data_IF_251142249693
#
_entry.id   IF_251142249693
#
_cell.length_a   1.000
_cell.length_b   1.000
_cell.length_c   1.000
_cell.angle_alpha   90.00
_cell.angle_beta   90.00
_cell.angle_gamma   90.00
#
_symmetry.space_group_name_H-M   'P 1'
#
loop_
_entity.id
_entity.type
_entity.pdbx_description
1 polymer ?
#
# COMPACT_ATOMS: atom_id res chain seq x y z
N UNK A 1 -11.73 -12.68 16.92
CA UNK A 1 -12.87 -12.04 15.69
C UNK A 1 -14.32 -12.12 16.19
N UNK A 2 -15.21 -11.09 15.86
CA UNK A 2 -16.61 -11.90 16.58
C UNK A 2 -17.31 -12.70 15.51
N UNK A 3 -17.66 -13.46 16.24
CA UNK A 3 -18.06 -15.00 15.69
C UNK A 3 -19.44 -14.65 14.45
N UNK A 4 -19.83 -13.08 14.80
CA UNK A 4 -20.82 -12.77 13.46
C UNK A 4 -20.34 -12.57 12.40
N UNK A 5 -19.28 -12.06 11.99
CA UNK A 5 -18.45 -12.17 10.69
C UNK A 5 -18.45 -13.27 9.89
N UNK A 6 -18.39 -14.21 10.52
CA UNK A 6 -17.76 -15.43 9.69
C UNK A 6 -16.67 -15.61 9.64
N UNK A 7 -16.04 -16.60 8.99
CA UNK A 7 -14.13 -16.84 8.29
C UNK A 7 -13.84 -15.54 7.71
N UNK A 8 -12.53 -15.32 8.21
CA UNK A 8 -11.84 -14.40 7.35
C UNK A 8 -11.10 -14.83 5.77
N UNK A 9 -11.13 -16.06 5.49
CA UNK A 9 -10.43 -16.70 5.16
C UNK A 9 -10.80 -16.40 3.65
N UNK A 10 -12.50 -16.13 3.77
CA UNK A 10 -13.17 -15.63 2.79
C UNK A 10 -12.42 -14.44 1.91
N UNK A 11 -11.82 -13.36 2.33
CA UNK A 11 -11.34 -12.75 2.22
C UNK A 11 -9.57 -12.39 1.54
N UNK A 12 -9.12 -13.72 1.64
CA UNK A 12 -7.81 -13.66 1.07
C UNK A 12 -8.15 -13.97 -0.60
N UNK A 13 -6.92 -13.32 -1.15
CA UNK A 13 -6.70 -13.23 -2.33
C UNK A 13 -6.40 -14.10 -3.26
N UNK A 14 -5.75 -15.00 -2.35
CA UNK A 14 -5.80 -16.41 -3.13
C UNK A 14 -7.10 -17.18 -2.97
N UNK A 15 -8.15 -17.07 -2.55
CA UNK A 15 -9.47 -17.43 -2.76
C UNK A 15 -9.73 -17.29 -4.34
N UNK A 16 -10.27 -18.45 -4.98
CA UNK A 16 -10.69 -19.93 -4.42
C UNK A 16 -9.44 -20.73 -4.54
N UNK A 17 -7.97 -20.34 -4.52
CA UNK A 17 -6.61 -21.69 -4.49
C UNK A 17 -6.85 -22.00 -3.41
N UNK A 18 -6.34 -23.34 -3.26
CA UNK A 18 -5.90 -24.02 -1.90
C UNK A 18 -4.38 -24.12 -1.94
N UNK A 19 -3.61 -23.22 -2.45
CA UNK A 19 -2.01 -23.22 -2.03
C UNK A 19 -2.04 -22.03 -0.39
N UNK A 20 -0.98 -22.39 0.19
CA UNK A 20 -0.82 -21.41 1.63
C UNK A 20 -0.11 -19.80 1.28
N UNK A 21 -0.28 -19.36 1.87
CA UNK A 21 0.24 -17.91 1.38
C UNK A 21 2.01 -17.99 1.73
N UNK A 22 2.11 -17.39 0.67
CA UNK A 22 3.34 -17.58 0.06
C UNK A 22 4.25 -16.22 -0.56
N UNK A 23 5.65 -15.85 0.27
CA UNK A 23 6.45 -14.45 -0.11
C UNK A 23 7.85 -14.91 -0.28
N UNK A 24 8.06 -14.61 -1.49
CA UNK A 24 9.54 -14.64 -1.87
C UNK A 24 10.34 -13.96 -2.29
N UNK A 25 11.94 -13.81 -1.75
CA UNK A 25 12.68 -12.54 -1.92
C UNK A 25 13.91 -13.14 -3.03
N UNK A 26 13.69 -12.79 -4.43
CA UNK A 26 15.06 -13.33 -5.44
C UNK A 26 16.28 -11.93 -5.17
N UNK A 27 17.06 -12.51 -5.15
CA UNK A 27 18.13 -12.26 -5.62
C UNK A 27 18.69 -12.29 -6.99
N UNK A 28 18.52 -11.25 -7.70
CA UNK A 28 18.52 -11.98 -9.75
C UNK A 28 19.57 -12.14 -10.23
N UNK A 29 20.69 -12.03 -9.18
CA UNK A 29 22.27 -12.93 -9.88
C UNK A 29 21.97 -14.33 -9.64
N UNK A 30 20.94 -14.53 -8.97
CA UNK A 30 21.13 -16.11 -8.41
C UNK A 30 19.32 -16.65 -8.71
N UNK A 31 18.77 -15.87 -9.86
CA UNK A 31 17.15 -16.46 -10.45
C UNK A 31 16.37 -18.03 -9.71
N UNK A 32 17.18 -18.76 -9.64
CA UNK A 32 16.42 -19.69 -9.33
C UNK A 32 16.73 -20.02 -7.69
N UNK A 33 17.13 -19.68 -7.42
CA UNK A 33 17.40 -19.50 -5.53
C UNK A 33 16.40 -18.22 -5.30
N UNK A 34 15.73 -18.84 -4.43
CA UNK A 34 15.10 -17.57 -3.14
C UNK A 34 14.67 -17.90 -1.53
N UNK A 35 14.48 -16.78 -0.51
CA UNK A 35 14.35 -16.87 0.70
C UNK A 35 12.93 -15.91 1.00
N UNK A 36 12.41 -16.73 1.95
CA UNK A 36 10.90 -16.80 1.77
C UNK A 36 10.24 -16.80 3.20
N UNK A 37 8.86 -16.72 3.20
CA UNK A 37 7.99 -17.04 3.93
C UNK A 37 6.98 -17.78 3.71
N UNK A 38 6.70 -19.33 4.19
CA UNK A 38 5.67 -20.30 3.53
C UNK A 38 4.54 -20.41 5.18
N UNK A 39 3.21 -20.19 4.75
CA UNK A 39 2.28 -20.22 5.80
C UNK A 39 2.51 -21.62 5.82
N UNK A 40 2.36 -22.50 7.71
CA UNK A 40 2.19 -23.48 7.60
C UNK A 40 0.61 -23.58 8.09
N UNK A 41 0.12 -24.56 8.28
CA UNK A 41 -1.12 -24.75 9.00
C UNK A 41 -1.37 -24.46 10.65
N UNK A 42 0.07 -24.46 11.11
CA UNK A 42 0.48 -23.65 12.63
C UNK A 42 0.35 -21.99 12.49
N UNK A 43 0.62 -21.30 11.20
CA UNK A 43 0.57 -19.89 10.79
C UNK A 43 -1.08 -19.46 10.43
N UNK A 44 -2.09 -18.85 11.75
CA UNK A 44 -3.07 -18.03 10.72
C UNK A 44 -2.87 -16.93 10.26
N UNK A 45 -2.35 -17.19 8.64
CA UNK A 45 -1.69 -15.54 8.19
C UNK A 45 -3.32 -15.87 6.96
N UNK A 46 -3.81 -14.69 7.16
CA UNK A 46 -4.45 -14.17 5.68
C UNK A 46 -3.69 -12.72 5.13
N UNK A 47 -3.27 -13.05 4.33
CA UNK A 47 -3.42 -11.80 3.18
C UNK A 47 -4.86 -11.71 2.55
N UNK A 48 -5.50 -10.06 2.83
CA UNK A 48 -6.68 -10.24 2.30
C UNK A 48 -6.35 -8.98 1.25
N UNK A 49 -7.48 -9.71 0.46
CA UNK A 49 -8.00 -8.41 -0.86
C UNK A 49 -8.59 -7.61 -0.19
N UNK A 50 -8.35 -6.65 -0.26
CA UNK A 50 -8.88 -5.16 0.32
C UNK A 50 -9.55 -4.97 0.06
N UNK A 51 -10.90 -5.33 -0.92
CA UNK A 51 -12.02 -4.77 -1.43
C UNK A 51 -13.26 -6.30 -0.88
N UNK A 52 -12.68 -7.16 -0.70
CA UNK A 52 -13.69 -8.58 0.42
C UNK A 52 -13.07 -8.77 1.88
N UNK A 53 -11.96 -7.50 1.68
CA UNK A 53 -12.36 -7.56 3.45
C UNK A 53 -12.75 -6.19 4.25
N UNK A 54 -13.40 -5.31 3.27
CA UNK A 54 -14.13 -3.81 3.73
C UNK A 54 -15.30 -4.90 3.79
N UNK A 55 -15.58 -4.96 2.61
CA UNK A 55 -17.57 -6.17 2.28
C UNK A 55 -17.06 -6.87 3.96
N UNK A 56 -16.44 -7.66 3.91
CA UNK A 56 -16.13 -8.39 5.69
C UNK A 56 -16.68 -7.45 6.43
N UNK A 57 -15.51 -6.41 6.95
CA UNK A 57 -15.68 -5.75 8.21
C UNK A 57 -16.89 -4.76 8.01
N UNK A 58 -17.57 -4.20 7.44
CA UNK A 58 -18.91 -3.56 6.89
C UNK A 58 -19.82 -4.11 7.82
N UNK A 59 -19.62 -5.39 7.86
CA UNK A 59 -21.26 -6.52 8.92
C UNK A 59 -21.72 -5.83 9.66
N UNK A 60 -22.92 -5.56 9.98
CA UNK A 60 -22.96 -4.96 11.07
C UNK A 60 -23.06 -3.58 11.49
N UNK A 61 -22.13 -3.05 10.74
CA UNK A 61 -22.06 -1.43 10.90
C UNK A 61 -23.17 -0.49 9.97
N UNK A 62 -23.44 0.72 10.45
CA UNK A 62 -24.47 1.60 9.77
C UNK A 62 -23.52 2.42 9.11
N UNK A 63 -23.47 1.61 7.19
CA UNK A 63 -22.28 2.91 6.62
C UNK A 63 -23.13 4.02 5.84
N UNK A 64 -22.73 4.91 5.76
CA UNK A 64 -23.07 6.66 5.03
C UNK A 64 -21.81 6.00 4.16
N UNK A 65 -22.41 6.10 2.59
CA UNK A 65 -21.71 6.35 1.81
C UNK A 65 -21.79 7.97 1.37
N UNK A 66 -20.98 8.20 0.15
CA UNK A 66 -20.90 9.67 -0.25
C UNK A 66 -20.95 11.03 0.84
N UNK A 67 -20.61 10.34 1.89
CA UNK A 67 -20.32 11.54 2.79
C UNK A 67 -18.99 12.15 2.65
N UNK A 68 -18.72 12.89 2.45
CA UNK A 68 -17.03 13.79 2.77
C UNK A 68 -17.18 14.71 3.71
N UNK A 69 -15.95 14.71 4.89
CA UNK A 69 -15.62 15.80 5.70
C UNK A 69 -14.95 16.88 5.44
N UNK A 70 -15.75 17.84 6.26
CA UNK A 70 -15.14 18.57 5.95
C UNK A 70 -14.39 19.40 6.68
N UNK A 71 -14.87 19.26 8.24
CA UNK A 71 -14.51 19.92 9.06
C UNK A 71 -14.62 19.57 10.58
N UNK A 72 -14.61 19.59 11.64
CA UNK A 72 -15.18 19.08 13.19
C UNK A 72 -14.57 20.29 14.52
N UNK A 73 -16.01 19.78 14.85
CA UNK A 73 -16.50 21.30 16.06
C UNK A 73 -15.94 20.29 17.31
N UNK A 74 -16.07 20.98 18.25
CA UNK A 74 -16.22 20.32 19.38
C UNK A 74 -16.68 21.37 20.25
N UNK A 75 -17.39 20.81 20.85
CA UNK A 75 -18.83 22.35 21.37
C UNK A 75 -19.12 21.00 22.78
N UNK A 76 -18.62 21.77 24.01
CA UNK A 76 -18.79 20.95 25.62
C UNK A 76 -18.73 19.45 25.05
N UNK A 77 -19.93 19.03 25.54
CA UNK A 77 -19.35 17.13 25.98
C UNK A 77 -19.88 16.55 24.43
N UNK A 78 -19.59 17.61 23.18
CA UNK A 78 -20.03 16.64 22.01
C UNK A 78 -19.10 17.16 20.72
N UNK A 79 -19.19 15.96 19.63
CA UNK A 79 -18.65 16.53 18.26
C UNK A 79 -19.52 16.84 17.25
N UNK A 80 -18.97 17.69 16.74
CA UNK A 80 -19.96 17.60 15.38
C UNK A 80 -18.95 18.01 13.76
N UNK A 81 -19.42 16.65 13.12
CA UNK A 81 -18.91 16.48 12.05
C UNK A 81 -19.56 17.31 10.97
N UNK A 82 -19.07 18.16 9.47
CA UNK A 82 -19.99 18.97 9.21
C UNK A 82 -19.34 18.31 7.66
N UNK A 83 -20.48 18.14 6.91
CA UNK A 83 -20.33 17.51 6.03
C UNK A 83 -20.31 18.27 4.62
N UNK A 84 -19.60 17.94 3.22
CA UNK A 84 -19.48 18.45 2.33
C UNK A 84 -21.04 19.22 1.53
N UNK A 85 -21.62 18.03 1.70
CA UNK A 85 -23.52 18.29 1.39
C UNK A 85 -24.57 19.60 2.06
N UNK A 86 -23.46 20.23 2.71
CA UNK A 86 -23.81 21.26 4.01
C UNK A 86 -25.26 20.36 5.45
N UNK A 87 -24.93 19.28 5.09
CA UNK A 87 -25.26 18.48 6.13
C UNK A 87 -24.11 18.25 7.68
N UNK A 88 -25.15 17.27 8.99
CA UNK A 88 -23.91 17.62 10.05
C UNK A 88 -24.44 16.71 11.08
N UNK A 89 -23.36 15.66 11.42
CA UNK A 89 -23.76 14.68 12.35
C UNK A 89 -22.89 14.97 13.56
N UNK A 90 -23.73 14.65 14.89
CA UNK A 90 -23.62 15.29 16.11
C UNK A 90 -23.48 13.51 17.29
N UNK A 91 -22.21 13.76 18.08
CA UNK A 91 -21.86 12.47 18.28
C UNK A 91 -21.03 12.84 20.16
N UNK A 92 -20.82 11.98 20.95
CA UNK A 92 -20.06 12.04 21.80
C UNK A 92 -18.29 11.62 21.77
N UNK A 93 -17.99 11.52 20.84
CA UNK A 93 -16.56 10.99 20.03
C UNK A 93 -16.65 10.89 18.41
N UNK A 94 -15.58 11.43 17.81
CA UNK A 94 -15.21 11.22 16.76
C UNK A 94 -14.04 10.60 16.27
N UNK A 95 -13.89 9.69 15.47
CA UNK A 95 -12.55 9.00 15.00
C UNK A 95 -12.47 9.08 13.51
N UNK A 96 -11.22 10.07 13.23
CA UNK A 96 -10.78 10.04 12.15
C UNK A 96 -10.17 8.40 12.03
N UNK A 97 -10.69 8.14 10.27
CA UNK A 97 -9.94 7.32 9.76
C UNK A 97 -9.99 7.05 8.67
N UNK A 98 -10.29 8.36 8.05
CA UNK A 98 -10.19 9.09 6.87
C UNK A 98 -8.67 8.76 6.14
N UNK A 99 -7.82 8.10 6.44
CA UNK A 99 -6.09 7.69 5.62
C UNK A 99 -5.41 8.91 5.51
N UNK A 100 -4.26 9.05 4.65
CA UNK A 100 -3.17 9.28 4.81
C UNK A 100 -3.12 11.13 4.91
N UNK A 101 -4.31 11.27 4.15
CA UNK A 101 -4.93 12.76 3.77
C UNK A 101 -5.82 13.34 4.46
N UNK A 102 -5.58 12.95 5.59
CA UNK A 102 -6.62 12.88 7.40
C UNK A 102 -6.78 14.86 7.23
N UNK A 103 -8.14 14.76 7.30
CA UNK A 103 -8.80 16.18 7.39
C UNK A 103 -9.33 16.73 8.87
N UNK A 104 -9.40 15.51 9.74
CA UNK A 104 -8.95 15.37 11.24
C UNK A 104 -7.78 15.58 11.68
N UNK A 105 -6.95 15.16 11.19
CA UNK A 105 -4.91 15.34 11.61
C UNK A 105 -5.01 17.02 11.38
N UNK A 106 -5.49 17.36 9.82
CA UNK A 106 -4.98 18.78 9.37
C UNK A 106 -5.55 19.74 10.42
N UNK A 107 -7.11 19.48 10.73
CA UNK A 107 -7.66 20.99 11.08
C UNK A 107 -7.24 20.76 12.74
N UNK A 108 -7.87 19.35 13.16
CA UNK A 108 -7.83 19.71 14.87
C UNK A 108 -6.79 19.18 15.77
N UNK A 109 -5.80 18.81 14.92
CA UNK A 109 -4.46 18.85 15.90
C UNK A 109 -3.49 19.57 15.41
N UNK A 110 -3.12 19.27 13.78
CA UNK A 110 -2.29 20.09 13.23
C UNK A 110 -2.29 21.75 12.93
N UNK A 111 -3.47 22.56 13.16
CA UNK A 111 -3.81 23.74 12.90
C UNK A 111 -3.49 24.19 11.43
N UNK A 112 -3.80 23.18 10.51
CA UNK A 112 -3.57 23.38 9.29
C UNK A 112 -2.15 23.13 8.63
N UNK A 113 -1.91 22.67 9.38
CA UNK A 113 -0.35 22.25 8.63
C UNK A 113 -0.28 20.79 8.27
N UNK A 114 0.90 20.65 7.36
CA UNK A 114 1.11 19.14 7.09
C UNK A 114 2.40 18.45 7.37
N UNK A 115 1.98 17.22 7.63
CA UNK A 115 2.98 16.39 8.26
C UNK A 115 3.28 15.36 7.42
N UNK A 116 2.98 15.14 6.50
CA UNK A 116 3.06 14.17 5.25
C UNK A 116 4.56 14.53 4.55
N UNK A 117 5.00 13.33 4.64
CA UNK A 117 7.10 13.83 4.15
C UNK A 117 6.60 12.75 3.22
N UNK A 118 7.15 13.14 1.60
CA UNK A 118 7.37 12.39 0.55
C UNK A 118 8.83 11.49 1.31
N UNK A 119 8.75 10.03 0.50
CA UNK A 119 10.08 9.38 0.65
C UNK A 119 10.83 9.43 -0.41
N UNK A 120 12.34 9.21 -0.11
CA UNK A 120 13.10 9.30 -1.35
C UNK A 120 13.20 7.76 -2.14
N UNK A 121 11.96 7.59 -2.74
CA UNK A 121 11.74 6.27 -3.14
C UNK A 121 10.64 6.60 -4.67
N UNK A 122 10.65 5.97 -5.47
CA UNK A 122 9.90 6.31 -6.91
C UNK A 122 9.08 5.00 -7.05
N UNK A 123 8.39 4.88 -7.51
CA UNK A 123 7.43 3.98 -7.81
C UNK A 123 6.66 4.36 -9.59
N UNK A 124 6.61 3.07 -9.88
CA UNK A 124 5.81 2.78 -10.91
C UNK A 124 4.37 1.69 -10.94
N UNK A 125 3.49 1.59 -11.23
CA UNK A 125 2.43 0.91 -10.60
C UNK A 125 1.92 0.30 -12.16
N UNK A 126 1.59 -1.07 -11.97
CA UNK A 126 0.92 -1.66 -13.33
C UNK A 126 -0.18 -3.00 -13.00
N UNK A 127 -1.06 -3.72 -13.35
CA UNK A 127 -1.92 -4.14 -13.17
C UNK A 127 -1.93 -4.99 -14.69
N UNK A 128 -2.02 -6.17 -14.43
CA UNK A 128 -2.66 -6.94 -15.20
C UNK A 128 -3.35 -8.42 -14.98
N UNK A 129 -4.51 -8.55 -15.63
CA UNK A 129 -5.07 -10.09 -15.69
C UNK A 129 -4.37 -11.27 -16.45
N UNK A 130 -4.25 -12.42 -15.83
CA UNK A 130 -3.22 -13.51 -16.52
C UNK A 130 -4.32 -14.74 -16.48
N UNK A 131 -4.73 -15.94 -17.28
CA UNK A 131 -4.94 -16.79 -17.45
C UNK A 131 -4.01 -17.86 -17.83
N UNK A 132 -4.71 -19.06 -18.04
CA UNK A 132 -3.39 -20.46 -18.62
C UNK A 132 -2.65 -20.62 -17.94
N UNK A 133 -1.50 -20.79 -19.17
CA UNK A 133 0.00 -20.92 -18.61
C UNK A 133 0.79 -19.68 -18.06
N UNK A 134 0.27 -18.36 -18.52
CA UNK A 134 0.77 -17.44 -17.78
C UNK A 134 0.79 -17.08 -16.60
N UNK A 135 -1.07 -17.44 -15.93
CA UNK A 135 -1.17 -17.32 -14.90
C UNK A 135 -0.47 -18.55 -13.66
N UNK A 136 -0.46 -19.79 -14.58
CA UNK A 136 0.46 -20.56 -14.04
C UNK A 136 2.10 -20.40 -13.64
N UNK A 137 2.44 -20.16 -14.17
CA UNK A 137 3.81 -19.43 -14.27
C UNK A 137 4.09 -18.77 -13.00
N UNK A 138 3.30 -17.55 -13.01
CA UNK A 138 3.34 -16.75 -12.02
C UNK A 138 3.64 -17.32 -10.60
N UNK A 139 2.28 -18.02 -10.14
CA UNK A 139 2.05 -18.85 -9.18
C UNK A 139 4.10 -19.91 -8.36
N UNK A 140 4.04 -20.63 -9.75
CA UNK A 140 5.79 -20.72 -9.24
C UNK A 140 6.24 -20.24 -8.40
N UNK A 141 6.90 -18.29 -9.12
CA UNK A 141 7.32 -17.87 -8.93
C UNK A 141 7.22 -17.79 -7.22
N UNK A 142 5.92 -17.34 -6.93
CA UNK A 142 5.30 -16.66 -5.61
C UNK A 142 3.67 -17.33 -5.54
N UNK A 143 3.41 -17.71 -4.50
CA UNK A 143 1.60 -18.15 -4.55
C UNK A 143 1.28 -16.41 -4.15
N UNK A 144 1.38 -16.08 -3.47
CA UNK A 144 1.15 -14.62 -3.03
C UNK A 144 2.08 -13.14 -3.17
N UNK A 145 3.57 -13.34 -3.13
CA UNK A 145 4.42 -12.17 -3.97
C UNK A 145 5.52 -12.46 -3.70
N UNK A 146 6.60 -11.72 -4.55
CA UNK A 146 7.83 -11.95 -4.98
C UNK A 146 8.29 -10.33 -5.26
N UNK A 147 9.22 -10.10 -3.88
CA UNK A 147 10.57 -9.10 -4.34
C UNK A 147 11.60 -9.60 -5.04
N UNK A 148 12.04 -9.06 -6.01
CA UNK A 148 13.04 -9.26 -7.29
C UNK A 148 14.16 -7.89 -6.59
N UNK A 149 15.26 -7.99 -6.99
CA UNK A 149 16.53 -6.66 -6.73
C UNK A 149 17.61 -7.31 -6.89
N UNK A 150 18.87 -6.49 -7.62
CA UNK A 150 20.02 -6.83 -7.56
C UNK A 150 20.63 -6.19 -5.98
N UNK A 151 21.13 -7.17 -5.66
CA UNK A 151 21.92 -6.84 -4.20
C UNK A 151 22.88 -6.28 -4.64
N UNK A 152 23.62 -6.26 -5.81
CA UNK A 152 25.33 -5.40 -6.02
C UNK A 152 25.39 -4.17 -6.24
N UNK A 153 24.03 -3.82 -7.05
CA UNK A 153 23.68 -2.35 -7.07
C UNK A 153 23.24 -1.84 -5.89
N UNK A 154 23.45 -0.33 -5.95
CA UNK A 154 23.57 0.66 -4.55
C UNK A 154 22.77 1.94 -4.82
N UNK A 155 22.41 2.47 -4.37
CA UNK A 155 22.43 4.03 -4.90
C UNK A 155 21.24 4.31 -5.87
N UNK A 156 21.67 5.18 -7.18
CA UNK A 156 20.08 5.60 -7.90
C UNK A 156 19.82 4.21 -8.96
N UNK A 157 20.90 3.11 -8.89
CA UNK A 157 20.77 2.19 -10.38
C UNK A 157 19.91 1.19 -9.81
N UNK A 158 19.88 1.12 -8.01
CA UNK A 158 18.98 0.02 -7.30
C UNK A 158 17.30 0.74 -7.22
N UNK A 159 17.31 -0.90 -8.19
CA UNK A 159 15.58 -0.85 -8.22
C UNK A 159 15.19 -1.99 -7.79
N UNK A 160 13.44 -2.27 -7.33
CA UNK A 160 13.24 -3.81 -6.85
C UNK A 160 11.81 -3.77 -7.73
N UNK A 161 11.37 -5.00 -7.93
CA UNK A 161 10.08 -5.32 -8.68
C UNK A 161 9.41 -6.03 -7.23
N UNK A 162 8.84 -5.38 -7.08
CA UNK A 162 7.68 -6.23 -6.02
C UNK A 162 6.29 -6.73 -7.37
N UNK A 163 5.91 -7.79 -7.28
CA UNK A 163 5.21 -8.39 -7.73
C UNK A 163 4.33 -9.16 -7.15
N UNK A 164 2.49 -8.94 -7.21
CA UNK A 164 1.66 -9.45 -5.86
C UNK A 164 0.63 -10.10 -6.79
N UNK A 165 -0.03 -11.06 -6.21
CA UNK A 165 -1.56 -11.76 -6.67
C UNK A 165 -2.33 -10.98 -5.93
N UNK A 166 -3.52 -9.87 -6.36
CA UNK A 166 -4.51 -9.20 -5.91
C UNK A 166 -5.43 -10.02 -5.14
N UNK A 167 -5.63 -11.03 -6.55
CA UNK A 167 -6.96 -11.76 -6.33
C UNK A 167 -7.13 -12.23 -7.50
N UNK A 168 -8.30 -13.99 -7.39
CA UNK A 168 -8.49 -14.72 -8.30
C UNK A 168 -10.07 -14.46 -8.52
N UNK A 169 -10.49 -14.52 -9.84
CA UNK A 169 -11.82 -15.36 -9.97
C UNK A 169 -12.66 -16.27 -9.49
N UNK A 170 -13.94 -16.15 -9.19
CA UNK A 170 -14.56 -17.10 -8.52
C UNK A 170 -14.68 -18.51 -9.01
N UNK A 171 -13.86 -18.26 -10.46
CA UNK A 171 -13.92 -19.82 -11.14
C UNK A 171 -12.36 -20.04 -11.72
N UNK A 172 -11.80 -19.81 -10.87
CA UNK A 172 -10.37 -20.40 -10.59
C UNK A 172 -9.12 -19.86 -11.77
N UNK A 173 -9.90 -19.49 -12.77
CA UNK A 173 -9.21 -19.49 -14.31
C UNK A 173 -8.86 -18.06 -14.34
N UNK A 174 -8.67 -17.07 -13.34
CA UNK A 174 -8.02 -15.19 -13.97
C UNK A 174 -7.38 -15.30 -13.01
N UNK A 175 -6.24 -14.76 -12.80
CA UNK A 175 -5.43 -14.04 -11.33
C UNK A 175 -5.54 -12.74 -11.87
N UNK A 176 -5.37 -11.80 -10.88
CA UNK A 176 -5.20 -10.12 -11.40
C UNK A 176 -4.19 -9.56 -10.37
N UNK A 177 -2.52 -9.32 -11.08
CA UNK A 177 -1.32 -9.60 -10.53
C UNK A 177 -1.47 -7.31 -10.60
N UNK A 178 -0.68 -7.26 -9.68
CA UNK A 178 -0.22 -5.74 -9.66
C UNK A 178 1.56 -6.15 -9.65
N UNK A 179 2.03 -5.34 -10.43
CA UNK A 179 3.31 -5.37 -10.53
C UNK A 179 3.82 -3.75 -9.80
N UNK A 180 4.85 -3.20 -8.92
CA UNK A 180 5.28 -1.89 -8.58
C UNK A 180 6.69 -2.06 -8.22
N UNK A 181 7.43 -1.14 -9.52
CA UNK A 181 8.67 -0.88 -9.66
C UNK A 181 8.82 0.02 -8.44
N UNK A 182 10.13 -0.20 -7.64
CA UNK A 182 10.61 0.82 -6.66
C UNK A 182 11.73 1.00 -6.97
N UNK A 183 12.30 2.47 -6.65
CA UNK A 183 13.83 2.84 -7.23
C UNK A 183 13.52 3.87 -6.13
N UNK A 184 15.28 4.40 -5.74
CA UNK A 184 15.94 5.03 -4.92
C UNK A 184 16.09 6.36 -5.94
N UNK A 185 14.85 7.27 -5.10
CA UNK A 185 14.96 8.81 -6.01
C UNK A 185 15.28 9.85 -5.37
N UNK A 186 16.87 10.35 -5.83
CA UNK A 186 17.49 11.02 -5.11
C UNK A 186 17.07 12.12 -5.77
N UNK A 187 16.77 12.68 -6.30
CA UNK A 187 15.88 14.22 -6.96
C UNK A 187 14.22 13.92 -6.29
N UNK A 188 13.83 13.60 -5.15
CA UNK A 188 12.63 13.63 -4.09
C UNK A 188 12.06 15.12 -4.50
N UNK A 189 10.91 15.24 -5.01
CA UNK A 189 10.34 16.67 -4.67
C UNK A 189 10.25 16.90 -3.79
N UNK A 190 10.52 17.97 -3.41
CA UNK A 190 9.73 18.93 -2.27
C UNK A 190 8.45 19.30 -1.88
N UNK A 191 8.19 19.24 -0.58
CA UNK A 191 6.83 19.10 -0.35
C UNK A 191 5.92 20.25 -1.21
N UNK A 192 4.79 19.49 -2.12
CA UNK A 192 4.53 20.26 -3.02
C UNK A 192 4.45 20.36 -4.38
N UNK A 193 6.13 19.56 -5.09
CA UNK A 193 6.07 19.45 -6.32
C UNK A 193 5.71 17.87 -6.92
N UNK A 194 5.26 18.32 -7.86
CA UNK A 194 5.11 16.69 -8.66
C UNK A 194 5.60 16.36 -9.05
N UNK A 195 6.14 14.56 -8.81
CA UNK A 195 7.10 14.22 -9.31
C UNK A 195 7.18 13.42 -10.81
N UNK A 196 7.98 13.04 -11.51
CA UNK A 196 7.64 12.60 -12.97
C UNK A 196 6.56 11.50 -13.12
N UNK A 197 6.50 10.67 -11.87
CA UNK A 197 5.49 9.82 -12.33
C UNK A 197 4.46 9.99 -11.99
N UNK A 198 3.84 11.28 -11.27
CA UNK A 198 2.56 11.55 -11.05
C UNK A 198 2.45 12.51 -12.92
N UNK A 199 3.06 13.22 -13.33
CA UNK A 199 2.75 13.64 -14.65
C UNK A 199 3.12 12.77 -15.88
N UNK A 200 3.75 11.58 -15.63
CA UNK A 200 4.25 11.27 -16.89
C UNK A 200 3.06 10.53 -17.51
N UNK A 201 2.70 10.38 -18.79
CA UNK A 201 1.62 9.24 -19.35
C UNK A 201 2.12 8.25 -19.33
N UNK A 202 0.82 6.83 -19.83
CA UNK A 202 1.17 5.75 -19.62
C UNK A 202 2.28 4.82 -20.38
N UNK A 203 2.65 5.36 -21.52
CA UNK A 203 3.88 5.07 -22.47
C UNK A 203 4.89 5.20 -22.01
N UNK A 204 5.35 6.50 -21.31
CA UNK A 204 6.35 6.65 -20.40
C UNK A 204 6.75 5.79 -19.07
N UNK A 205 5.61 6.03 -18.39
CA UNK A 205 5.60 4.72 -17.39
C UNK A 205 6.13 3.39 -17.69
N UNK A 206 5.29 3.09 -18.78
CA UNK A 206 6.05 1.19 -18.73
C UNK A 206 7.12 1.14 -20.37
N UNK A 207 7.60 2.28 -20.70
CA UNK A 207 8.88 2.51 -21.17
C UNK A 207 9.71 2.19 -20.10
N UNK A 208 9.43 3.22 -18.74
CA UNK A 208 10.65 3.16 -18.51
C UNK A 208 10.65 2.14 -17.31
N UNK A 209 9.65 1.36 -16.78
CA UNK A 209 9.33 -0.02 -16.28
C UNK A 209 10.58 -1.40 -16.96
N UNK A 210 10.16 -1.10 -18.45
CA UNK A 210 10.72 -2.00 -19.05
C UNK A 210 12.14 -2.25 -19.12
N UNK A 211 12.76 -0.92 -19.40
CA UNK A 211 13.86 -0.24 -19.45
C UNK A 211 14.57 -0.77 -18.24
N UNK A 212 14.25 -0.10 -17.22
CA UNK A 212 14.84 -0.18 -15.58
C UNK A 212 15.17 -1.48 -15.04
N UNK A 213 13.96 -2.77 -15.95
CA UNK A 213 14.00 -4.14 -15.26
C UNK A 213 14.95 -5.11 -16.78
N UNK A 214 15.24 -4.39 -17.58
CA UNK A 214 15.74 -5.16 -18.91
C UNK A 214 16.35 -6.26 -18.38
N UNK A 215 17.73 -5.87 -17.64
CA UNK A 215 18.42 -7.08 -16.88
C UNK A 215 18.13 -7.94 -15.80
N UNK A 216 16.78 -7.81 -15.88
CA UNK A 216 16.32 -8.96 -14.39
C UNK A 216 16.00 -10.54 -15.26
N UNK A 217 16.24 -11.08 -14.90
CA UNK A 217 15.62 -12.76 -15.46
C UNK A 217 14.29 -12.68 -15.61
N UNK A 218 14.16 -13.27 -17.27
CA UNK A 218 13.42 -12.83 -18.09
C UNK A 218 11.54 -13.60 -16.70
N UNK A 219 12.17 -14.93 -15.81
CA UNK A 219 10.82 -15.69 -15.38
C UNK A 219 10.73 -14.21 -13.86
N UNK A 220 11.77 -13.49 -13.83
CA UNK A 220 11.73 -12.58 -12.28
C UNK A 220 10.77 -11.02 -12.81
N UNK A 221 10.59 -10.75 -14.68
CA UNK A 221 10.55 -9.67 -14.94
C UNK A 221 8.87 -9.24 -15.78
N UNK A 222 8.68 -11.03 -16.22
CA UNK A 222 7.57 -11.16 -17.07
C UNK A 222 6.46 -10.63 -17.11
N UNK A 223 6.18 -10.57 -15.58
CA UNK A 223 4.94 -9.13 -15.67
C UNK A 223 4.92 -7.80 -15.97
N UNK A 224 6.52 -7.22 -15.87
CA UNK A 224 6.79 -6.11 -16.38
C UNK A 224 6.43 -5.88 -18.18
N UNK A 225 6.98 -6.87 -18.52
CA UNK A 225 6.81 -7.46 -20.12
C UNK A 225 5.31 -7.17 -20.74
N UNK A 226 4.79 -8.17 -19.74
CA UNK A 226 3.26 -8.47 -20.46
C UNK A 226 2.19 -7.62 -19.86
N UNK A 227 2.25 -6.64 -19.11
CA UNK A 227 1.15 -5.35 -18.54
C UNK A 227 1.04 -4.45 -20.01
N UNK A 228 0.04 -4.73 -20.37
CA UNK A 228 -0.15 -3.51 -21.23
C UNK A 228 -0.21 -1.90 -20.73
N UNK A 229 0.06 -1.13 -22.09
CA UNK A 229 0.24 0.13 -21.47
C UNK A 229 -0.55 0.99 -21.07
N UNK A 230 -1.86 0.57 -21.53
CA UNK A 230 -3.38 1.13 -20.23
C UNK A 230 -3.21 0.50 -18.89
N UNK A 231 -2.42 -0.89 -19.06
CA UNK A 231 -2.32 -1.25 -17.35
C UNK A 231 -1.55 -0.61 -16.58
N UNK A 232 -1.00 0.86 -17.33
CA UNK A 232 -0.02 1.24 -16.18
C UNK A 232 -0.73 2.50 -15.28
N UNK A 233 -0.80 3.16 -14.18
CA UNK A 233 -1.33 3.90 -13.44
C UNK A 233 -0.88 5.30 -13.31
N UNK A 234 -1.67 6.10 -13.59
CA UNK A 234 -1.52 7.80 -13.82
C UNK A 234 -2.45 8.54 -13.69
N UNK A 235 -2.46 9.35 -12.04
CA UNK A 235 -1.19 9.82 -12.31
C UNK A 235 -0.41 8.59 -11.19
N UNK A 236 0.73 8.37 -11.06
CA UNK A 236 1.69 7.71 -10.12
C UNK A 236 1.21 8.06 -8.99
N UNK A 237 1.78 7.52 -8.33
CA UNK A 237 1.43 7.30 -6.23
C UNK A 237 2.92 7.44 -5.92
N UNK A 238 3.05 8.40 -4.88
CA UNK A 238 3.89 8.63 -3.91
C UNK A 238 3.79 8.11 -2.97
N UNK A 239 5.05 7.51 -2.30
CA UNK A 239 5.79 6.59 -1.12
C UNK A 239 5.31 7.75 -0.36
N UNK A 240 4.83 8.01 1.06
CA UNK A 240 4.52 9.03 2.06
C UNK A 240 4.89 8.70 2.98
N UNK A 241 5.37 9.28 4.55
CA UNK A 241 5.07 9.43 6.12
C UNK A 241 4.21 10.32 6.25
N UNK A 242 4.03 10.05 7.34
CA UNK A 242 3.20 11.06 8.31
C UNK A 242 4.11 11.19 9.69
N UNK A 243 4.44 12.32 10.15
CA UNK A 243 5.54 12.18 11.53
C UNK A 243 4.39 12.55 12.40
N UNK A 244 4.11 12.31 13.11
CA UNK A 244 3.74 12.30 14.41
C UNK A 244 4.28 12.61 15.84
N UNK A 245 4.34 13.55 16.21
CA UNK A 245 4.84 13.53 17.90
C UNK A 245 3.31 13.38 19.04
N UNK A 246 3.49 12.59 20.22
CA UNK A 246 2.92 12.62 20.91
C UNK A 246 1.82 13.85 21.30
N UNK A 247 2.90 14.96 21.68
CA UNK A 247 2.02 16.19 21.46
C UNK A 247 1.27 16.99 20.86
N UNK A 248 1.68 16.54 19.60
CA UNK A 248 0.42 16.93 18.51
C UNK A 248 -1.15 16.28 18.56
N UNK A 249 -0.88 15.04 19.40
CA UNK A 249 -2.20 14.31 19.73
C UNK A 249 -2.22 14.21 21.23
N UNK A 250 -3.00 15.33 21.47
CA UNK A 250 -3.76 15.81 23.12
C UNK A 250 -5.24 14.74 22.68
N UNK A 251 -4.86 14.48 24.49
CA UNK A 251 -6.36 13.37 24.75
C UNK A 251 -7.96 14.37 24.58
N UNK A 252 -8.64 13.94 23.98
CA UNK A 252 -9.98 14.85 23.60
C UNK A 252 -10.86 13.97 23.39
N UNK A 253 -12.48 13.87 22.76
CA UNK A 253 -12.92 13.74 22.29
C UNK A 253 -13.05 13.26 20.72
N UNK A 254 -12.04 14.08 19.86
CA UNK A 254 -11.97 13.64 18.52
C UNK A 254 -10.42 12.88 18.73
N UNK A 255 -10.48 11.76 17.80
CA UNK A 255 -9.32 10.45 17.92
C UNK A 255 -8.98 10.40 16.57
N UNK A 256 -7.78 9.65 16.15
CA UNK A 256 -7.28 9.23 15.02
C UNK A 256 -6.94 7.94 15.44
N UNK A 257 -7.23 7.19 13.75
CA UNK A 257 -6.59 5.78 13.61
C UNK A 257 -5.89 5.63 12.23
N UNK A 258 -5.30 4.36 11.93
CA UNK A 258 -4.51 3.73 10.94
C UNK A 258 -3.94 4.72 10.29
N UNK A 259 -3.83 4.59 8.77
CA UNK A 259 -2.85 5.66 8.07
C UNK A 259 -3.27 7.31 8.16
N UNK A 260 -4.17 7.66 9.27
CA UNK A 260 -4.48 9.27 9.54
C UNK A 260 -3.49 9.17 10.64
N UNK A 261 -2.72 8.75 11.16
CA UNK A 261 -1.64 8.98 12.09
C UNK A 261 -0.44 8.63 11.75
N UNK A 262 -0.38 7.23 10.94
CA UNK A 262 0.72 6.76 10.90
C UNK A 262 1.50 6.86 9.12
N UNK A 263 0.37 6.66 8.65
CA UNK A 263 0.59 6.74 7.10
C UNK A 263 0.73 5.11 6.64
N UNK A 264 1.19 5.36 5.13
CA UNK A 264 0.82 3.96 4.95
C UNK A 264 2.23 3.06 5.29
N UNK A 265 3.26 3.93 5.06
CA UNK A 265 4.62 3.13 5.54
C UNK A 265 5.13 3.30 7.29
N UNK A 266 4.33 2.94 8.08
CA UNK A 266 4.88 3.19 9.13
C UNK A 266 6.61 2.50 10.14
N UNK A 267 7.06 1.24 9.10
CA UNK A 267 8.40 1.09 9.18
C UNK A 267 9.59 1.91 8.86
N UNK A 268 9.28 3.37 8.21
CA UNK A 268 10.61 4.03 7.66
C UNK A 268 10.82 5.13 9.01
N UNK A 269 9.55 5.27 10.10
CA UNK A 269 9.99 6.04 10.95
C UNK A 269 11.24 5.25 12.11
N UNK A 270 11.06 4.35 12.11
CA UNK A 270 12.02 3.27 12.65
C UNK A 270 13.47 3.15 12.25
N UNK A 271 13.71 2.80 11.07
CA UNK A 271 15.19 3.13 10.53
C UNK A 271 15.75 4.43 10.30
N UNK A 272 15.31 5.35 10.73
CA UNK A 272 16.00 7.00 10.85
C UNK A 272 16.46 7.54 11.79
N UNK A 273 15.37 6.62 13.42
CA UNK A 273 15.85 6.43 14.67
C UNK A 273 16.80 5.83 14.91
N UNK A 274 17.67 5.25 14.35
CA UNK A 274 18.25 3.79 14.20
C UNK A 274 20.04 4.43 13.67
N UNK A 275 19.52 5.22 12.72
CA UNK A 275 20.66 6.41 12.47
C UNK A 275 21.36 8.01 13.06
N UNK A 276 20.74 7.75 14.20
CA UNK A 276 20.98 9.05 15.35
C UNK A 276 21.14 7.99 16.61
N UNK A 277 22.03 6.77 16.93
CA UNK A 277 22.34 6.05 17.85
C UNK A 277 24.29 6.29 18.14
N UNK A 278 24.58 7.11 18.52
CA UNK A 278 25.56 8.21 18.46
C UNK A 278 27.25 7.00 18.08
N UNK A 279 27.93 7.56 17.26
CA UNK A 279 29.14 7.42 16.84
C UNK A 279 29.67 6.84 18.66
N UNK A 280 30.22 6.14 18.98
CA UNK A 280 31.34 5.87 20.37
C UNK A 280 32.32 6.82 20.44
N UNK A 281 32.62 7.65 21.51
CA UNK A 281 33.84 8.42 21.36
C UNK A 281 34.54 7.74 22.41
#
# INVERSE_FOLDING_TARGET
>A
MPSELGPVEQTSHLYPLGPQLQVSFYDITRPEFSVGVMADDTLKAVWANRRRMREWLMQGIDVQFNNRLLRVEEHGDKVTAHLEDGTSATGYFLVGAEGTRSVVRRQNFLKGQDVIKPLPIGSVFGEISLSGDDFSEQLTNSHSNYIAMDPIISGDEQAAIFCALNRVSPDDKTSYHCDILLWVDKNTPKVGEKKWSESASQEQLAAFARERTNHYPYKLRSLVDKIPTEGYYTPGFQLQSVELEPEHLPPGRVLLIGDAVDGPMPMVKRLNSLHSVGKPD
#
